data_IF_275199804907
#
_entry.id   IF_275199804907
#
_cell.length_a   1.000
_cell.length_b   1.000
_cell.length_c   1.000
_cell.angle_alpha   90.00
_cell.angle_beta   90.00
_cell.angle_gamma   90.00
#
_symmetry.space_group_name_H-M   'P 1'
#
loop_
_entity.id
_entity.type
_entity.pdbx_description
1 polymer ?
#
# COMPACT_ATOMS: atom_id res chain seq x y z
N UNK A 1 -10.60 1.89 -0.94
CA UNK A 1 -9.38 1.83 -0.40
C UNK A 1 -9.38 2.68 0.92
N UNK A 2 -9.16 4.15 0.33
CA UNK A 2 -8.75 5.02 1.92
C UNK A 2 -10.19 5.06 3.54
N UNK A 3 -11.54 4.97 2.86
CA UNK A 3 -12.07 5.07 3.73
C UNK A 3 -12.60 3.56 4.48
N UNK A 4 -11.92 2.34 3.82
CA UNK A 4 -12.11 1.37 4.60
C UNK A 4 -10.38 1.19 5.55
N UNK A 5 -9.55 1.08 5.49
CA UNK A 5 -8.31 1.62 6.42
C UNK A 5 -8.63 2.84 7.25
N UNK A 6 -9.49 4.18 7.13
CA UNK A 6 -9.89 4.69 8.57
C UNK A 6 -10.97 4.14 9.33
N UNK A 7 -11.48 2.87 8.58
CA UNK A 7 -12.16 1.87 9.84
C UNK A 7 -11.53 0.98 10.53
N UNK A 8 -10.44 0.76 9.93
CA UNK A 8 -9.93 -0.38 10.31
C UNK A 8 -8.36 0.00 10.91
N UNK A 9 -7.52 0.92 10.72
CA UNK A 9 -6.43 1.18 11.24
C UNK A 9 -6.46 1.53 13.02
N UNK A 10 -5.35 1.16 13.63
CA UNK A 10 -5.62 1.59 14.87
C UNK A 10 -5.10 2.80 15.01
N UNK A 11 -3.92 2.91 14.38
CA UNK A 11 -2.91 4.41 13.96
C UNK A 11 -3.67 5.17 12.89
N UNK A 12 -4.75 5.15 12.71
CA UNK A 12 -5.35 5.51 11.34
C UNK A 12 -4.82 7.92 11.80
N UNK A 13 -4.22 7.96 10.79
CA UNK A 13 -4.56 9.64 10.86
C UNK A 13 -4.77 10.28 8.96
N UNK A 14 -5.51 10.94 9.43
CA UNK A 14 -6.32 11.60 7.40
C UNK A 14 -5.55 12.16 7.03
N UNK A 15 -4.51 13.04 7.22
CA UNK A 15 -3.66 13.22 6.56
C UNK A 15 -2.88 12.43 5.86
N UNK A 16 -2.03 11.52 6.36
CA UNK A 16 -1.34 10.24 5.84
C UNK A 16 -2.01 9.42 5.07
N UNK A 17 -3.38 9.00 5.57
CA UNK A 17 -4.27 7.63 4.83
C UNK A 17 -4.12 8.53 3.47
N UNK A 18 -4.87 9.52 3.94
CA UNK A 18 -6.07 10.13 2.54
C UNK A 18 -4.57 11.16 1.38
N UNK A 19 -3.37 11.40 1.67
CA UNK A 19 -2.42 11.58 0.92
C UNK A 19 -1.75 10.44 0.39
N UNK A 20 -1.91 9.18 1.25
CA UNK A 20 -0.64 8.04 0.55
C UNK A 20 -1.84 7.37 -0.33
N UNK A 21 -3.48 7.93 -0.46
CA UNK A 21 -4.28 6.92 -1.12
C UNK A 21 -4.37 7.89 -2.36
N UNK A 22 -3.88 8.90 -2.40
CA UNK A 22 -4.08 9.74 -3.47
C UNK A 22 -2.84 9.89 -4.50
N UNK A 23 -1.66 9.46 -3.75
CA UNK A 23 -0.34 9.42 -4.38
C UNK A 23 -0.56 7.82 -4.89
N UNK A 24 -0.98 6.66 -4.23
CA UNK A 24 -1.10 5.67 -4.76
C UNK A 24 -2.03 5.48 -6.38
N UNK A 25 -3.38 6.15 -6.43
CA UNK A 25 -4.18 6.35 -7.04
C UNK A 25 -3.67 7.49 -8.45
N UNK A 26 -2.16 8.28 -8.33
CA UNK A 26 -1.52 9.07 -8.59
C UNK A 26 -2.16 10.37 -9.37
N UNK A 27 -3.35 10.64 -8.32
CA UNK A 27 -3.28 12.22 -8.31
C UNK A 27 -2.59 12.70 -7.32
N UNK A 28 -1.75 12.22 -6.51
CA UNK A 28 -1.15 13.28 -5.83
C UNK A 28 0.48 13.55 -6.34
N UNK A 29 1.11 14.40 -5.88
CA UNK A 29 2.59 15.52 -6.19
C UNK A 29 3.69 14.73 -6.56
N UNK A 30 3.40 13.59 -7.07
CA UNK A 30 4.74 12.68 -7.58
C UNK A 30 4.70 12.90 -9.37
N UNK A 31 5.47 13.65 -9.61
CA UNK A 31 5.92 14.09 -10.99
C UNK A 31 6.54 12.80 -11.77
N UNK A 32 6.83 11.64 -11.49
CA UNK A 32 7.01 10.16 -12.04
C UNK A 32 5.65 9.56 -12.02
N UNK A 33 4.92 9.65 -12.59
CA UNK A 33 3.58 9.56 -13.40
C UNK A 33 3.91 7.30 -12.69
N UNK A 34 2.40 7.51 -12.54
CA UNK A 34 2.13 5.80 -12.86
C UNK A 34 2.83 4.54 -12.16
N UNK A 35 2.73 4.29 -10.71
CA UNK A 35 4.15 3.59 -9.99
C UNK A 35 2.41 2.43 -9.91
N UNK A 36 2.49 1.66 -10.61
CA UNK A 36 1.15 0.18 -10.01
C UNK A 36 2.96 -0.70 -9.68
N UNK A 37 2.68 -1.37 -8.90
CA UNK A 37 3.10 -2.70 -8.25
C UNK A 37 3.25 -3.72 -8.70
N UNK A 38 4.13 -4.11 -8.93
CA UNK A 38 4.31 -5.29 -9.58
C UNK A 38 4.01 -6.57 -8.04
N UNK A 39 3.42 -7.46 -7.89
CA UNK A 39 2.80 -8.28 -7.07
C UNK A 39 4.30 -9.06 -7.25
N UNK A 40 4.02 -9.74 -8.08
CA UNK A 40 5.29 -10.92 -7.75
C UNK A 40 6.33 -10.64 -7.83
N UNK A 41 7.11 -9.26 -7.76
CA UNK A 41 8.32 -8.71 -7.78
C UNK A 41 8.32 -8.06 -6.34
N UNK A 42 7.30 -7.93 -5.64
CA UNK A 42 6.89 -7.65 -4.89
C UNK A 42 7.42 -8.70 -3.41
N UNK A 43 6.60 -9.84 -4.02
CA UNK A 43 6.64 -10.73 -2.87
C UNK A 43 8.20 -11.31 -3.11
N UNK A 44 8.74 -12.03 -4.47
CA UNK A 44 10.25 -11.94 -4.43
C UNK A 44 11.49 -11.21 -3.75
N UNK A 45 11.05 -10.07 -3.89
CA UNK A 45 11.79 -9.28 -3.03
C UNK A 45 11.94 -8.94 -1.16
N UNK A 46 10.21 -8.99 -1.22
CA UNK A 46 10.28 -8.97 0.21
C UNK A 46 9.50 -9.98 1.19
N UNK A 47 9.33 -11.48 0.58
CA UNK A 47 9.07 -12.36 1.05
C UNK A 47 9.36 -13.55 0.45
N UNK A 48 11.03 -14.04 -0.05
CA UNK A 48 11.58 -14.59 -0.93
C UNK A 48 11.27 -16.65 -0.34
N UNK A 49 10.58 -16.29 1.11
CA UNK A 49 10.69 -17.89 1.86
C UNK A 49 9.50 -17.90 2.28
N UNK A 50 8.35 -17.13 1.55
CA UNK A 50 6.87 -17.24 2.20
C UNK A 50 7.02 -16.85 3.60
N UNK A 51 7.40 -16.76 4.52
CA UNK A 51 7.07 -16.80 5.73
C UNK A 51 6.26 -15.95 5.79
N UNK A 52 5.88 -14.94 5.52
CA UNK A 52 4.83 -13.81 6.18
C UNK A 52 3.27 -14.19 5.39
N UNK A 53 3.69 -15.27 3.90
CA UNK A 53 2.19 -15.16 3.43
C UNK A 53 1.58 -16.34 4.71
N UNK A 54 2.57 -17.53 4.88
CA UNK A 54 2.30 -18.85 5.54
C UNK A 54 1.87 -18.00 6.89
N UNK A 55 2.37 -17.09 7.63
CA UNK A 55 1.68 -16.75 9.16
C UNK A 55 0.25 -16.13 8.64
N UNK A 56 -0.25 -15.66 7.69
CA UNK A 56 -1.51 -14.38 7.81
C UNK A 56 -2.36 -15.27 6.67
N UNK A 57 -2.03 -16.62 5.95
CA UNK A 57 -3.12 -16.99 4.84
C UNK A 57 -3.62 -18.48 5.55
#
# INVERSE_FOLDING_TARGET
GAAWFESQLIDYDVFSNQCNWAYIAGYGTDPRGGRHFNIHKQKATYDPNNLYQELWC
#
